data_IF_853708120485
#
_entry.id   IF_853708120485
#
_cell.length_a   1.000
_cell.length_b   1.000
_cell.length_c   1.000
_cell.angle_alpha   90.00
_cell.angle_beta   90.00
_cell.angle_gamma   90.00
#
_symmetry.space_group_name_H-M   'P 1'
#
loop_
_entity.id
_entity.type
_entity.pdbx_description
1 polymer ?
#
# COMPACT_ATOMS: atom_id res chain seq x y z
N UNK A 1 36.59 16.35 -22.57
CA UNK A 1 36.15 15.00 -22.91
C UNK A 1 34.43 14.52 -22.07
N UNK A 2 34.06 14.26 -22.54
CA UNK A 2 32.26 14.61 -21.73
C UNK A 2 32.33 12.97 -21.10
N UNK A 3 32.20 13.24 -19.36
CA UNK A 3 31.94 11.91 -18.59
C UNK A 3 30.79 11.29 -19.42
N UNK A 4 30.94 9.62 -19.30
CA UNK A 4 29.40 9.27 -19.74
C UNK A 4 29.04 7.70 -18.72
N UNK A 5 28.03 7.22 -18.52
CA UNK A 5 27.60 6.73 -17.52
C UNK A 5 27.18 5.47 -18.38
N UNK A 6 27.00 4.05 -18.16
CA UNK A 6 26.43 2.90 -18.21
C UNK A 6 25.31 2.75 -17.46
N UNK A 7 23.93 2.78 -17.65
CA UNK A 7 22.50 1.80 -17.41
C UNK A 7 22.85 0.47 -18.32
N UNK A 8 22.85 -0.77 -17.34
CA UNK A 8 22.41 -1.36 -17.93
C UNK A 8 20.76 -1.99 -18.44
N UNK A 9 20.22 -1.27 -19.01
CA UNK A 9 18.60 -1.05 -19.29
C UNK A 9 17.95 -1.61 -20.68
N UNK A 10 17.91 -3.21 -20.47
CA UNK A 10 17.42 -4.03 -21.86
C UNK A 10 16.35 -2.97 -22.38
N UNK A 11 15.65 -2.09 -22.14
CA UNK A 11 14.54 -1.30 -23.00
C UNK A 11 14.65 -0.13 -23.37
N UNK A 12 15.74 0.57 -23.01
CA UNK A 12 16.17 1.91 -23.57
C UNK A 12 16.37 1.97 -24.88
N UNK A 13 15.67 2.80 -25.75
CA UNK A 13 15.83 2.95 -27.31
C UNK A 13 17.75 3.18 -27.54
N UNK A 14 18.29 2.92 -28.52
CA UNK A 14 19.19 2.54 -29.07
C UNK A 14 19.56 4.16 -29.36
N UNK A 15 18.45 5.37 -29.50
CA UNK A 15 19.17 6.60 -29.73
C UNK A 15 18.98 7.00 -28.25
N UNK A 16 19.31 6.76 -27.12
CA UNK A 16 19.45 7.11 -25.75
C UNK A 16 21.65 6.77 -25.34
N UNK A 17 21.42 5.96 -26.78
CA UNK A 17 23.41 5.65 -26.09
C UNK A 17 24.22 6.83 -27.32
N UNK A 18 25.33 7.71 -26.77
CA UNK A 18 26.47 7.54 -27.74
C UNK A 18 27.26 6.84 -28.91
N UNK A 19 28.03 6.96 -29.73
CA UNK A 19 28.41 6.20 -30.59
C UNK A 19 29.30 5.15 -29.94
N UNK A 20 29.60 5.32 -28.38
CA UNK A 20 30.43 3.95 -27.58
C UNK A 20 29.52 3.28 -26.52
N UNK A 21 28.28 3.72 -26.59
CA UNK A 21 27.47 3.05 -26.35
C UNK A 21 27.11 3.28 -24.52
N UNK A 22 27.18 4.25 -24.33
CA UNK A 22 27.36 5.01 -23.05
C UNK A 22 26.01 6.39 -23.07
N UNK A 23 25.42 6.90 -21.95
CA UNK A 23 24.42 8.01 -21.63
C UNK A 23 25.37 9.12 -21.27
N UNK A 24 24.88 9.89 -22.32
CA UNK A 24 25.45 11.24 -21.80
C UNK A 24 25.42 11.85 -20.91
N UNK A 25 26.15 12.52 -20.14
CA UNK A 25 25.27 12.93 -18.99
C UNK A 25 24.80 14.66 -19.28
N UNK A 26 24.38 14.98 -18.20
CA UNK A 26 23.48 16.09 -19.08
C UNK A 26 24.21 16.96 -18.76
N UNK A 27 23.88 18.25 -19.37
CA UNK A 27 25.03 19.93 -19.72
C UNK A 27 24.95 20.12 -18.70
N UNK A 28 26.41 20.23 -18.02
CA UNK A 28 26.77 21.51 -17.02
C UNK A 28 27.22 19.83 -15.45
N UNK A 29 27.10 18.50 -16.20
CA UNK A 29 27.12 17.69 -15.07
C UNK A 29 29.00 17.90 -14.58
N UNK A 30 28.95 18.33 -13.09
CA UNK A 30 30.26 17.95 -12.72
C UNK A 30 30.65 17.01 -11.99
N UNK A 31 29.77 16.17 -11.47
CA UNK A 31 29.77 14.57 -10.45
C UNK A 31 30.57 13.59 -11.90
N UNK A 32 30.94 12.35 -11.07
CA UNK A 32 31.19 11.22 -11.99
C UNK A 32 30.24 9.85 -10.98
N UNK A 33 29.59 10.48 -9.75
CA UNK A 33 28.92 9.51 -8.83
C UNK A 33 27.50 9.04 -9.84
N UNK A 34 27.44 8.24 -9.87
CA UNK A 34 26.69 7.41 -11.19
C UNK A 34 25.21 7.45 -10.24
N UNK A 35 25.24 6.94 -9.19
CA UNK A 35 23.77 7.34 -7.93
C UNK A 35 23.35 8.92 -8.60
N UNK A 36 23.83 9.47 -8.54
CA UNK A 36 22.87 11.06 -8.64
C UNK A 36 22.24 11.17 -9.90
N UNK A 37 22.59 10.05 -11.49
CA UNK A 37 21.82 10.50 -12.46
C UNK A 37 20.83 9.08 -12.84
N UNK A 38 19.49 9.49 -13.05
CA UNK A 38 18.29 8.25 -13.32
C UNK A 38 17.78 8.90 -14.62
N UNK A 39 17.29 7.95 -15.49
CA UNK A 39 16.19 7.99 -16.89
C UNK A 39 15.53 8.73 -16.67
N UNK A 40 14.73 9.60 -17.07
CA UNK A 40 13.39 10.31 -16.47
C UNK A 40 12.50 9.89 -17.74
N UNK A 41 10.98 9.83 -17.92
CA UNK A 41 10.10 9.23 -18.89
C UNK A 41 10.75 9.44 -19.60
N UNK A 42 11.40 10.09 -20.63
CA UNK A 42 11.45 10.14 -21.59
C UNK A 42 13.03 9.55 -22.22
N UNK A 43 13.28 8.86 -21.20
CA UNK A 43 15.11 8.03 -21.37
C UNK A 43 16.19 9.16 -21.07
N UNK A 44 16.09 9.89 -20.44
CA UNK A 44 17.14 11.06 -20.93
C UNK A 44 17.94 11.18 -19.60
N UNK A 45 19.13 11.60 -19.74
CA UNK A 45 19.89 11.22 -18.18
C UNK A 45 19.66 12.89 -17.13
N UNK A 46 18.61 12.71 -15.84
CA UNK A 46 18.71 13.55 -15.01
C UNK A 46 19.55 13.44 -13.95
N UNK A 47 19.75 14.62 -13.07
CA UNK A 47 20.76 14.35 -12.00
C UNK A 47 19.59 15.00 -10.94
N UNK A 48 19.30 13.63 -10.28
CA UNK A 48 18.15 13.94 -9.41
C UNK A 48 18.74 14.49 -7.79
N UNK A 49 19.80 15.00 -7.85
CA UNK A 49 20.65 15.68 -6.66
C UNK A 49 21.13 16.88 -6.89
N UNK A 50 20.54 17.49 -8.22
CA UNK A 50 21.16 19.01 -8.98
C UNK A 50 20.73 19.64 -7.50
N UNK A 51 22.31 20.66 -7.54
CA UNK A 51 22.80 21.59 -6.64
C UNK A 51 23.19 21.01 -5.74
N UNK A 52 22.85 19.87 -5.28
CA UNK A 52 23.86 19.06 -4.12
C UNK A 52 25.29 18.70 -4.34
N UNK A 53 26.88 18.83 -3.63
CA UNK A 53 28.01 18.33 -3.76
C UNK A 53 27.63 16.96 -3.74
N UNK A 54 29.03 16.37 -3.88
CA UNK A 54 28.81 14.63 -4.28
C UNK A 54 28.85 13.84 -2.51
N UNK A 55 28.80 14.85 -1.43
CA UNK A 55 28.85 13.96 -0.17
C UNK A 55 27.38 14.37 0.29
N UNK A 56 26.65 15.18 0.05
CA UNK A 56 25.52 16.05 0.45
C UNK A 56 24.35 14.96 -0.70
N UNK A 57 24.60 14.51 -1.79
CA UNK A 57 23.71 13.43 -2.80
C UNK A 57 24.13 12.23 -2.44
N UNK A 58 25.14 11.78 -1.70
CA UNK A 58 25.55 10.17 -1.07
C UNK A 58 24.58 10.73 0.26
N UNK A 59 24.46 11.41 0.84
CA UNK A 59 24.08 11.73 2.64
C UNK A 59 22.30 11.51 2.08
N UNK A 60 21.71 12.14 1.18
CA UNK A 60 20.18 12.38 0.65
C UNK A 60 19.74 11.04 0.23
N UNK A 61 20.95 10.43 -0.58
CA UNK A 61 20.88 9.00 -1.15
C UNK A 61 20.43 7.74 0.43
N UNK A 62 21.13 7.96 1.19
CA UNK A 62 21.09 7.11 2.19
C UNK A 62 20.28 7.43 3.21
N UNK A 63 19.79 8.75 3.44
CA UNK A 63 18.25 8.99 4.15
C UNK A 63 17.12 8.58 3.44
N UNK A 64 16.97 9.08 2.12
CA UNK A 64 16.12 8.34 1.04
C UNK A 64 15.74 6.50 1.34
N UNK A 65 16.84 6.04 1.22
CA UNK A 65 16.87 4.41 1.85
C UNK A 65 16.88 4.13 2.79
N UNK A 66 16.95 5.02 4.01
CA UNK A 66 16.43 4.74 5.13
C UNK A 66 14.86 4.59 5.58
N UNK A 67 14.29 5.89 4.90
CA UNK A 67 13.04 6.81 4.95
C UNK A 67 12.12 5.04 4.41
N UNK A 68 12.77 4.57 3.19
CA UNK A 68 11.67 3.42 2.33
C UNK A 68 11.93 2.11 3.11
N UNK A 69 12.84 2.21 3.74
CA UNK A 69 13.39 0.97 4.76
C UNK A 69 12.27 0.90 5.76
N UNK A 70 12.24 1.83 6.04
CA UNK A 70 11.15 2.37 7.44
C UNK A 70 9.63 2.17 7.00
N UNK A 71 9.60 3.21 6.11
CA UNK A 71 8.35 2.69 5.52
C UNK A 71 8.00 0.87 5.02
N UNK A 72 8.84 0.31 4.38
CA UNK A 72 8.38 -0.78 4.06
C UNK A 72 8.22 -1.82 5.40
N UNK A 73 9.00 -1.28 6.16
CA UNK A 73 9.04 -2.14 7.76
C UNK A 73 7.78 -1.74 8.10
N UNK A 74 7.16 -0.96 8.21
CA UNK A 74 5.75 -0.07 8.94
C UNK A 74 5.13 -0.74 8.08
N UNK A 75 5.08 -0.85 6.67
CA UNK A 75 4.23 -1.78 5.84
C UNK A 75 3.98 -3.17 5.98
N UNK A 76 5.40 -3.92 6.30
CA UNK A 76 5.33 -5.23 6.52
C UNK A 76 5.01 -5.58 8.60
N UNK A 77 5.08 -4.76 8.68
CA UNK A 77 3.97 -4.45 10.58
C UNK A 77 2.90 -4.09 10.69
N UNK A 78 2.02 -3.55 9.42
CA UNK A 78 0.84 -3.53 9.20
C UNK A 78 -0.31 -5.02 9.20
N UNK A 79 -0.81 -5.56 9.63
CA UNK A 79 -2.33 -6.41 9.86
C UNK A 79 -2.76 -6.75 8.32
N UNK A 80 -2.26 -8.07 7.96
CA UNK A 80 -2.72 -8.45 6.59
C UNK A 80 -3.98 -7.54 6.15
N UNK A 81 -4.29 -7.00 5.21
CA UNK A 81 -5.96 -6.53 5.08
C UNK A 81 -6.66 -7.74 4.01
N UNK A 82 -5.78 -8.94 3.41
CA UNK A 82 -6.43 -10.11 2.81
C UNK A 82 -6.38 -11.50 4.29
N UNK A 83 -7.91 -11.69 4.66
CA UNK A 83 -8.10 -12.94 5.37
C UNK A 83 -9.23 -13.99 4.96
N UNK A 84 -8.89 -14.69 5.65
CA UNK A 84 -10.24 -15.93 4.92
C UNK A 84 -11.80 -15.41 5.97
N UNK A 85 -12.78 -16.01 5.47
CA UNK A 85 -14.36 -15.12 5.94
C UNK A 85 -14.47 -15.76 7.68
N UNK A 86 -13.75 -17.16 8.00
CA UNK A 86 -13.80 -17.80 9.19
C UNK A 86 -13.40 -16.60 9.96
N UNK A 87 -11.68 -16.02 9.20
CA UNK A 87 -10.64 -15.24 10.09
C UNK A 87 -11.31 -13.65 10.15
N UNK A 88 -11.74 -13.35 9.47
CA UNK A 88 -12.62 -11.97 9.01
C UNK A 88 -13.46 -11.57 10.45
N UNK A 89 -14.49 -12.87 10.59
CA UNK A 89 -15.60 -12.55 11.19
C UNK A 89 -15.11 -13.01 12.81
N UNK A 90 -14.08 -13.94 13.00
CA UNK A 90 -13.96 -14.44 13.95
C UNK A 90 -12.89 -13.37 14.86
N UNK A 91 -11.91 -13.03 14.36
CA UNK A 91 -10.46 -12.53 14.59
C UNK A 91 -11.08 -10.89 14.94
N UNK A 92 -12.05 -10.30 13.94
CA UNK A 92 -12.39 -8.85 14.39
C UNK A 92 -13.78 -8.31 14.98
N UNK A 93 -15.03 -9.55 14.90
CA UNK A 93 -15.86 -8.93 15.29
C UNK A 93 -16.04 -10.02 16.81
N UNK A 94 -16.28 -9.59 17.86
CA UNK A 94 -17.02 -10.10 19.17
C UNK A 94 -18.23 -11.31 18.95
N UNK A 95 -18.10 -12.00 19.54
CA UNK A 95 -19.14 -12.72 19.81
C UNK A 95 -20.76 -11.97 19.87
N UNK A 96 -20.96 -11.42 20.36
CA UNK A 96 -22.22 -10.50 20.88
C UNK A 96 -22.49 -9.67 19.38
N UNK A 97 -21.41 -8.96 18.69
CA UNK A 97 -21.35 -8.79 17.91
C UNK A 97 -21.73 -9.34 16.32
N UNK A 98 -21.54 -11.13 16.07
CA UNK A 98 -21.46 -11.59 15.51
C UNK A 98 -22.87 -11.97 15.49
N UNK A 99 -23.88 -11.87 16.78
CA UNK A 99 -24.83 -12.30 17.20
C UNK A 99 -25.90 -11.76 16.86
N UNK A 100 -25.81 -10.54 16.89
CA UNK A 100 -26.17 -9.43 16.57
C UNK A 100 -26.25 -9.12 15.24
N UNK A 101 -25.14 -8.96 14.50
CA UNK A 101 -25.51 -8.88 12.91
C UNK A 101 -26.17 -9.86 12.22
N UNK A 102 -26.43 -11.36 12.94
CA UNK A 102 -27.25 -12.34 12.51
C UNK A 102 -28.38 -12.39 12.62
N UNK A 103 -28.89 -11.56 13.80
CA UNK A 103 -30.26 -11.17 13.98
C UNK A 103 -30.35 -10.42 12.83
N UNK A 104 -30.32 -9.36 12.85
CA UNK A 104 -30.26 -8.42 11.84
C UNK A 104 -31.01 -8.72 10.80
N UNK A 105 -30.44 -10.18 10.30
CA UNK A 105 -30.73 -10.47 9.09
C UNK A 105 -31.96 -10.84 8.58
N UNK A 106 -32.61 -11.06 9.85
CA UNK A 106 -34.37 -11.36 9.36
C UNK A 106 -35.19 -9.88 9.06
N UNK A 107 -34.27 -9.11 9.49
CA UNK A 107 -35.17 -7.74 8.88
C UNK A 107 -34.24 -6.65 8.23
N UNK A 108 -33.00 -7.03 7.86
CA UNK A 108 -32.34 -5.87 7.33
C UNK A 108 -32.27 -6.57 6.37
N UNK A 109 -32.04 -6.25 4.76
CA UNK A 109 -31.89 -6.73 3.82
C UNK A 109 -30.47 -6.59 2.93
N UNK A 110 -29.52 -5.26 3.56
CA UNK A 110 -28.07 -5.23 3.30
C UNK A 110 -27.45 -5.98 4.21
N UNK A 111 -27.70 -6.42 5.67
CA UNK A 111 -27.26 -7.07 6.11
C UNK A 111 -27.64 -8.44 6.18
N UNK A 112 -28.36 -9.48 5.06
CA UNK A 112 -28.54 -10.66 4.88
C UNK A 112 -27.80 -10.66 3.60
N UNK A 113 -27.55 -9.83 2.76
CA UNK A 113 -26.33 -9.96 1.68
C UNK A 113 -25.43 -9.88 2.09
N UNK A 114 -25.32 -8.75 3.17
CA UNK A 114 -23.24 -9.48 3.40
C UNK A 114 -23.53 -10.69 4.09
N UNK A 115 -24.09 -11.30 4.68
CA UNK A 115 -24.46 -12.66 5.47
C UNK A 115 -24.03 -13.53 4.35
N UNK A 116 -24.62 -13.32 3.61
CA UNK A 116 -24.74 -14.45 2.32
C UNK A 116 -23.23 -14.27 1.27
N UNK A 117 -22.84 -13.25 1.39
CA UNK A 117 -21.63 -13.04 0.41
C UNK A 117 -20.06 -13.69 1.43
N UNK A 118 -20.32 -13.12 2.44
CA UNK A 118 -18.91 -13.65 3.48
C UNK A 118 -19.68 -15.00 4.07
N UNK A 119 -20.60 -15.77 4.11
CA UNK A 119 -20.70 -17.11 4.23
C UNK A 119 -20.86 -17.91 3.02
N UNK A 120 -20.30 -17.54 1.84
CA UNK A 120 -20.61 -18.17 0.31
C UNK A 120 -19.54 -19.07 0.30
N UNK A 121 -19.56 -20.50 0.44
CA UNK A 121 -18.05 -21.19 -0.05
C UNK A 121 -17.28 -20.99 -0.68
N UNK A 122 -17.82 -20.46 -1.92
CA UNK A 122 -16.62 -19.94 -2.85
C UNK A 122 -16.26 -18.51 -2.33
N UNK A 123 -16.17 -18.11 -1.33
CA UNK A 123 -15.54 -16.62 -1.11
C UNK A 123 -13.99 -17.15 -0.37
N UNK A 124 -12.94 -17.44 -0.69
CA UNK A 124 -11.74 -17.52 -0.03
C UNK A 124 -11.02 -16.85 1.03
N UNK A 125 -11.04 -15.28 0.17
CA UNK A 125 -10.51 -14.61 1.12
C UNK A 125 -11.32 -13.07 0.94
N UNK A 126 -11.68 -12.22 2.15
CA UNK A 126 -12.11 -11.01 2.33
C UNK A 126 -11.01 -9.88 2.40
N UNK A 127 -10.81 -9.22 1.69
CA UNK A 127 -10.24 -7.82 2.03
C UNK A 127 -10.50 -6.47 2.49
N UNK A 128 -9.95 -6.53 3.52
CA UNK A 128 -10.55 -5.06 4.25
C UNK A 128 -10.75 -3.53 3.60
N UNK A 129 -9.44 -3.32 2.77
CA UNK A 129 -9.65 -2.75 1.82
C UNK A 129 -10.31 -2.49 0.73
N UNK A 130 -11.04 -3.42 0.47
CA UNK A 130 -11.87 -3.90 -0.59
C UNK A 130 -13.16 -2.78 -0.31
N UNK A 131 -13.42 -1.89 -1.36
CA UNK A 131 -14.42 -0.66 -1.11
C UNK A 131 -15.77 -1.55 -1.10
N UNK A 132 -16.22 -2.49 -1.43
CA UNK A 132 -17.25 -3.19 -1.04
C UNK A 132 -17.63 -3.44 0.71
N UNK A 133 -16.42 -3.84 0.66
CA UNK A 133 -16.03 -4.39 2.63
C UNK A 133 -15.88 -3.15 3.13
N UNK A 134 -15.11 -2.17 3.13
CA UNK A 134 -15.51 -1.15 3.73
C UNK A 134 -16.93 -0.50 3.67
N UNK A 135 -17.64 -0.56 2.72
CA UNK A 135 -18.86 0.33 2.65
C UNK A 135 -20.24 -0.54 3.47
N UNK A 136 -19.94 -2.33 3.21
CA UNK A 136 -20.92 -3.23 4.42
C UNK A 136 -20.55 -2.57 5.61
N UNK A 137 -19.20 -2.73 6.17
CA UNK A 137 -18.98 -2.72 7.56
C UNK A 137 -18.80 -0.94 8.15
N UNK A 138 -19.06 -0.03 7.06
CA UNK A 138 -19.90 1.27 7.37
C UNK A 138 -21.27 1.40 7.57
N UNK A 139 -21.44 0.17 6.79
CA UNK A 139 -23.27 -0.18 6.96
C UNK A 139 -23.95 -0.55 8.28
N UNK A 140 -22.92 -1.30 8.76
CA UNK A 140 -23.24 -1.75 9.82
C UNK A 140 -23.39 -0.64 11.47
N UNK A 141 -22.77 0.63 11.13
CA UNK A 141 -22.67 2.22 11.99
C UNK A 141 -24.70 2.81 11.60
N UNK A 142 -24.92 2.28 11.06
CA UNK A 142 -26.37 3.36 10.07
C UNK A 142 -27.72 2.23 10.61
N UNK A 143 -27.35 1.07 10.75
CA UNK A 143 -28.50 0.41 11.06
C UNK A 143 -29.26 1.12 12.60
N UNK A 144 -30.79 0.57 12.73
CA UNK A 144 -31.37 0.94 13.66
C UNK A 144 -31.73 -0.15 14.50
N UNK A 145 -31.37 -0.33 15.96
CA UNK A 145 -30.28 0.26 16.50
C UNK A 145 -28.94 0.31 15.76
N UNK A 146 -27.45 0.96 15.83
CA UNK A 146 -26.87 0.25 15.63
C UNK A 146 -25.81 -0.63 15.54
N UNK A 147 -25.39 -1.70 15.14
CA UNK A 147 -24.96 -2.42 15.33
C UNK A 147 -23.61 -2.64 15.64
N UNK A 148 -22.86 -1.28 14.99
CA UNK A 148 -21.16 -1.25 15.68
C UNK A 148 -21.58 0.44 15.64
N UNK A 149 -20.74 0.77 16.27
CA UNK A 149 -20.11 2.25 16.22
C UNK A 149 -19.43 2.74 15.41
N UNK A 150 -19.71 3.81 15.26
CA UNK A 150 -17.96 4.42 14.50
C UNK A 150 -16.23 4.03 14.37
N UNK A 151 -16.53 4.25 15.72
CA UNK A 151 -15.54 4.03 16.52
C UNK A 151 -15.10 2.27 16.27
N UNK A 152 -15.74 1.75 16.54
CA UNK A 152 -15.82 -0.19 16.39
C UNK A 152 -15.75 -0.69 14.89
N UNK A 153 -16.40 0.36 13.71
CA UNK A 153 -15.95 0.02 12.57
C UNK A 153 -14.58 0.16 11.88
N UNK A 154 -14.57 1.71 12.38
CA UNK A 154 -12.94 1.79 12.43
C UNK A 154 -11.92 0.77 12.58
N UNK A 155 -11.89 0.25 14.24
CA UNK A 155 -10.86 -0.98 14.03
C UNK A 155 -11.49 -2.03 13.27
N UNK A 156 -12.55 -2.79 13.02
CA UNK A 156 -12.48 -4.09 11.99
C UNK A 156 -11.93 -3.39 10.91
N UNK A 157 -12.11 -2.08 9.92
CA UNK A 157 -11.13 -1.75 9.21
C UNK A 157 -10.02 -1.57 9.15
N UNK A 158 -9.27 -1.62 10.17
CA UNK A 158 -8.04 -1.36 10.63
C UNK A 158 -7.49 -2.54 10.61
N UNK A 159 -8.34 -3.68 11.26
CA UNK A 159 -7.74 -4.76 11.55
C UNK A 159 -7.35 -5.03 13.04
N UNK A 160 -7.97 -4.59 13.93
CA UNK A 160 -7.41 -4.44 15.40
C UNK A 160 -8.42 -5.13 15.75
N UNK A 161 -8.23 -6.51 16.86
CA UNK A 161 -8.91 -7.07 17.36
C UNK A 161 -9.69 -6.54 18.31
N UNK A 162 -10.76 -6.72 18.95
CA UNK A 162 -11.76 -6.10 19.81
C UNK A 162 -11.38 -6.52 21.17
N UNK A 163 -11.52 -5.40 21.78
CA UNK A 163 -10.60 -5.13 23.60
C UNK A 163 -11.50 -6.31 23.93
N UNK A 164 -10.70 -7.62 24.56
CA UNK A 164 -11.43 -8.30 25.42
C UNK A 164 -11.67 -8.09 26.99
N UNK A 165 -13.15 -7.85 26.78
CA UNK A 165 -13.77 -7.23 28.06
C UNK A 165 -13.41 -8.91 28.99
N UNK A 166 -13.18 -7.60 30.31
CA UNK A 166 -12.40 -8.85 31.27
C UNK A 166 -13.53 -9.52 32.17
#
# INVERSE_FOLDING_TARGET
MTPLLRFDDPTAPASAYDDTGHYPLPEGATSTLTLRYVLDEDGAVIDQYAGLDDAAAVAAHVARQEAARDAARDAAEAPATVMTPPQFLATLFTIAERVAIRAARETDPAVDDFLRLVEDPRLTEVDRADPSTVAIVRYLTTTDPPLLTEARAAQVLAGERPALEP
#
